data_IF_991927265145
#
_entry.id   IF_991927265145
#
_cell.length_a   1.000
_cell.length_b   1.000
_cell.length_c   1.000
_cell.angle_alpha   90.00
_cell.angle_beta   90.00
_cell.angle_gamma   90.00
#
_symmetry.space_group_name_H-M   'P 1'
#
loop_
_entity.id
_entity.type
_entity.pdbx_description
1 polymer ?
#
# COMPACT_ATOMS: atom_id res chain seq x y z
N UNK A 1 0.35 12.32 -0.81
CA UNK A 1 -0.82 12.56 -1.62
C UNK A 1 -0.94 12.08 -2.99
N UNK A 2 -0.28 11.85 -3.76
CA UNK A 2 -0.52 11.08 -4.96
C UNK A 2 -0.66 10.14 -4.74
N UNK A 3 -0.33 8.84 -3.78
CA UNK A 3 -0.53 7.74 -3.88
C UNK A 3 -1.78 7.20 -3.74
N UNK A 4 -2.41 7.92 -2.67
CA UNK A 4 -3.66 7.43 -2.58
C UNK A 4 -4.83 7.56 -3.50
N UNK A 5 -4.19 9.08 -4.34
CA UNK A 5 -5.54 9.15 -5.47
C UNK A 5 -4.61 7.96 -6.88
N UNK A 6 -3.62 7.80 -6.93
CA UNK A 6 -3.27 6.60 -8.03
C UNK A 6 -3.95 5.10 -7.45
N UNK A 7 -4.15 4.95 -5.84
CA UNK A 7 -4.81 3.99 -5.87
C UNK A 7 -5.79 3.50 -5.58
N UNK A 8 -6.89 4.84 -5.55
CA UNK A 8 -7.89 4.82 -5.65
C UNK A 8 -8.54 4.94 -7.13
N UNK A 9 -7.59 5.21 -8.18
CA UNK A 9 -8.01 4.76 -9.47
C UNK A 9 -7.70 3.59 -10.04
N UNK A 10 -6.94 3.03 -9.17
CA UNK A 10 -6.44 1.53 -9.64
C UNK A 10 -7.38 0.60 -8.79
N UNK A 11 -8.23 0.77 -7.93
CA UNK A 11 -9.16 -0.27 -7.13
C UNK A 11 -10.43 0.23 -8.00
N UNK A 12 -10.77 1.33 -8.57
CA UNK A 12 -12.07 1.84 -9.27
C UNK A 12 -12.15 0.64 -10.46
N UNK A 13 -10.51 0.69 -11.31
CA UNK A 13 -10.58 0.12 -12.52
C UNK A 13 -10.34 -1.27 -12.27
N UNK A 14 -9.73 -2.02 -11.10
CA UNK A 14 -9.66 -3.48 -10.70
C UNK A 14 -10.06 -4.19 -9.54
N UNK A 15 -10.90 -3.30 -9.45
CA UNK A 15 -11.27 -4.00 -8.12
C UNK A 15 -10.29 -3.68 -6.91
N UNK A 16 -11.11 -3.59 -5.60
CA UNK A 16 -10.69 -3.40 -4.20
C UNK A 16 -9.88 -4.78 -4.00
N UNK A 17 -8.15 -5.00 -3.76
CA UNK A 17 -7.87 -5.99 -3.25
C UNK A 17 -7.57 -6.43 -1.53
N UNK A 18 -7.87 -7.49 -1.63
CA UNK A 18 -8.12 -8.47 -0.19
C UNK A 18 -6.92 -7.67 0.71
N UNK A 19 -5.58 -7.69 0.17
CA UNK A 19 -4.23 -7.89 1.04
C UNK A 19 -3.51 -6.92 -0.25
N UNK A 20 -2.71 -5.77 0.11
CA UNK A 20 -1.39 -4.97 -0.67
C UNK A 20 -0.46 -5.04 0.26
N UNK A 21 0.68 -5.87 -0.30
CA UNK A 21 2.56 -5.89 0.22
C UNK A 21 3.04 -4.43 0.05
N UNK A 22 3.47 -3.47 0.50
CA UNK A 22 4.58 -2.44 0.11
C UNK A 22 5.33 -2.35 1.03
N UNK A 23 6.30 -1.70 0.40
CA UNK A 23 7.80 -1.28 1.26
C UNK A 23 7.71 -0.11 2.39
N UNK A 24 8.68 -0.55 2.99
CA UNK A 24 8.64 0.61 4.32
C UNK A 24 9.06 2.10 4.14
N UNK A 25 9.55 2.23 2.82
CA UNK A 25 9.66 3.56 2.43
C UNK A 25 8.75 4.59 3.21
N UNK A 26 9.03 6.24 3.08
CA UNK A 26 8.41 7.12 3.88
C UNK A 26 7.09 7.27 3.16
N UNK A 27 6.93 6.88 1.48
CA UNK A 27 5.64 7.41 1.35
C UNK A 27 4.25 6.17 1.39
N UNK A 28 4.78 5.06 2.04
CA UNK A 28 3.59 4.13 2.24
C UNK A 28 3.65 3.85 4.05
N UNK A 29 4.58 4.07 4.59
CA UNK A 29 4.72 3.61 6.20
C UNK A 29 4.26 5.29 7.12
N UNK A 30 3.46 5.88 6.18
CA UNK A 30 2.55 7.02 6.92
C UNK A 30 1.23 6.90 7.14
N UNK A 31 0.91 6.94 8.31
CA UNK A 31 -0.06 6.91 9.60
C UNK A 31 -1.51 6.99 8.23
N UNK A 32 -1.88 7.86 7.40
CA UNK A 32 -2.55 8.31 6.30
C UNK A 32 -2.88 6.75 5.36
N UNK A 33 -1.55 6.49 4.82
CA UNK A 33 -1.96 5.15 4.52
C UNK A 33 -2.80 4.01 4.74
N UNK A 34 -1.91 4.25 5.98
CA UNK A 34 -2.22 2.97 7.13
C UNK A 34 -3.97 2.91 7.13
N UNK A 35 -4.46 4.16 7.39
CA UNK A 35 -5.98 4.69 7.74
C UNK A 35 -6.41 4.67 6.72
N UNK A 36 -6.02 4.79 5.12
CA UNK A 36 -6.29 4.20 4.10
C UNK A 36 -6.98 2.88 3.96
N UNK A 37 -5.72 2.47 4.23
CA UNK A 37 -5.89 0.53 3.75
C UNK A 37 -7.02 0.55 4.86
N UNK A 38 -6.90 0.64 5.76
CA UNK A 38 -8.10 0.16 7.32
C UNK A 38 -9.70 0.69 6.61
N UNK A 39 -9.51 1.97 6.24
CA UNK A 39 -10.78 2.34 5.30
C UNK A 39 -11.78 1.43 4.20
N UNK A 40 -10.67 1.24 3.85
CA UNK A 40 -11.21 0.40 2.53
C UNK A 40 -11.04 -1.92 2.89
N UNK A 41 -10.35 -1.58 4.31
CA UNK A 41 -11.18 -3.20 4.69
C UNK A 41 -9.77 -4.17 3.83
N UNK A 42 -8.47 -3.10 3.42
CA UNK A 42 -7.52 -3.75 2.65
C UNK A 42 -6.53 -4.29 3.68
N UNK A 43 -5.84 -5.56 4.12
CA UNK A 43 -5.16 -6.15 4.85
C UNK A 43 -3.54 -5.33 4.05
N UNK A 44 -3.06 -4.41 4.86
CA UNK A 44 -1.47 -3.69 4.64
C UNK A 44 -0.36 -4.45 5.17
N UNK A 45 0.27 -5.24 4.33
CA UNK A 45 1.84 -5.92 4.64
C UNK A 45 2.94 -5.21 4.28
N UNK A 46 3.32 -4.51 5.51
CA UNK A 46 4.70 -3.64 5.36
C UNK A 46 5.70 -4.95 5.38
N UNK A 47 6.82 -4.53 4.17
CA UNK A 47 8.07 -5.82 4.08
C UNK A 47 9.02 -4.85 4.74
N UNK A 48 9.89 -5.75 5.37
CA UNK A 48 10.39 -5.73 6.51
C UNK A 48 11.76 -5.05 5.69
N UNK A 49 12.48 -3.65 6.11
CA UNK A 49 13.70 -2.61 5.73
C UNK A 49 14.95 -3.71 4.86
N UNK A 50 14.89 -4.60 5.16
CA UNK A 50 15.93 -5.61 5.17
C UNK A 50 15.81 -7.01 4.85
N UNK A 51 15.26 -7.39 3.14
CA UNK A 51 15.12 -8.94 2.78
C UNK A 51 16.24 -7.80 1.42
N UNK A 52 17.43 -8.75 1.15
CA UNK A 52 18.49 -8.06 -0.12
C UNK A 52 17.95 -8.77 -1.42
N UNK A 53 16.33 -9.55 -1.47
CA UNK A 53 16.28 -9.73 -2.55
C UNK A 53 14.57 -9.59 -3.12
N UNK A 54 14.52 -8.68 -4.29
CA UNK A 54 13.53 -8.76 -5.05
C UNK A 54 13.65 -7.48 -5.57
N UNK A 55 13.92 -6.56 -5.73
CA UNK A 55 13.73 -5.76 -6.82
C UNK A 55 15.20 -5.45 -7.94
N UNK A 56 15.24 -6.18 -9.30
CA UNK A 56 16.27 -6.31 -10.32
C UNK A 56 14.92 -5.32 -11.20
#
# INVERSE_FOLDING_TARGET
RHVMKHLRSAFMALGVPQEIKTDNGPGYSSRAIEGFFQQWGIQHITSIPHSPTGQA
#
